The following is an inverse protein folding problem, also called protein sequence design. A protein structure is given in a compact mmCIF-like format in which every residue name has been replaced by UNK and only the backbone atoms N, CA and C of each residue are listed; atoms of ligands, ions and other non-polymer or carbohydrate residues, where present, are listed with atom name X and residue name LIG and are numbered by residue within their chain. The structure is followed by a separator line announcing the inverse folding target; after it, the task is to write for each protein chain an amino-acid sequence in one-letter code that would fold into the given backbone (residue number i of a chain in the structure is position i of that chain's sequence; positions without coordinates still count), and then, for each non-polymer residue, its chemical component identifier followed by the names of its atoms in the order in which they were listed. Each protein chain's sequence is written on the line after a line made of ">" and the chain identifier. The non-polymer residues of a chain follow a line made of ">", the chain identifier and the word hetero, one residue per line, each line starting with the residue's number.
data_IF_400465673920
#
_entry.id   IF_400465673920
#
_cell.length_a   1.000
_cell.length_b   1.000
_cell.length_c   1.000
_cell.angle_alpha   90.00
_cell.angle_beta   90.00
_cell.angle_gamma   90.00
#
_symmetry.space_group_name_H-M   'P 1'
#
loop_
_entity.id
_entity.type
_entity.pdbx_description
1 polymer ?
#
# COMPACT_ATOMS: atom_id res chain seq x y z
N UNK A 1 7.37 6.65 7.30
CA UNK A 1 7.69 5.63 8.44
C UNK A 1 8.12 4.30 7.56
N UNK A 2 8.54 3.22 8.67
CA UNK A 2 8.73 2.44 8.46
C UNK A 2 7.18 1.38 8.03
N UNK A 3 6.66 0.82 7.08
CA UNK A 3 5.68 0.21 7.46
C UNK A 3 5.75 -1.19 7.38
N UNK A 4 5.24 -2.07 8.83
CA UNK A 4 4.98 -3.14 8.51
C UNK A 4 4.08 -4.76 8.24
N UNK A 5 3.67 -5.23 8.20
CA UNK A 5 2.66 -6.03 8.73
C UNK A 5 1.49 -5.80 9.56
N UNK A 6 2.17 -5.73 10.48
CA UNK A 6 1.44 -5.11 11.86
C UNK A 6 1.21 -3.54 12.33
N UNK A 7 1.56 -2.96 11.03
CA UNK A 7 1.41 -1.35 10.84
C UNK A 7 -0.57 -1.12 10.89
N UNK A 8 -1.04 -0.12 11.38
CA UNK A 8 -2.15 -0.05 11.43
C UNK A 8 -2.63 0.71 10.44
N UNK A 9 -3.63 0.19 9.67
CA UNK A 9 -3.92 1.06 8.63
C UNK A 9 -4.37 2.66 8.93
N UNK A 10 -5.08 3.29 10.06
CA UNK A 10 -5.44 4.36 10.38
C UNK A 10 -3.67 5.24 10.51
N UNK A 11 -2.91 4.97 11.20
CA UNK A 11 -1.65 4.91 11.38
C UNK A 11 -0.81 5.53 9.72
N UNK A 12 -0.77 4.55 8.83
CA UNK A 12 -0.42 4.79 7.77
C UNK A 12 -0.92 5.92 6.73
N UNK A 13 -2.33 5.88 6.85
CA UNK A 13 -3.28 6.95 6.42
C UNK A 13 -2.69 8.30 7.00
N UNK A 14 -2.76 8.69 8.25
CA UNK A 14 -1.91 9.96 8.96
C UNK A 14 -0.74 10.33 8.58
N UNK A 15 -0.23 9.24 8.31
CA UNK A 15 1.49 9.16 7.88
C UNK A 15 1.65 10.00 6.36
N UNK A 16 0.73 9.26 5.67
CA UNK A 16 0.53 9.64 4.03
C UNK A 16 -0.59 9.62 3.54
N UNK A 17 -1.22 10.48 3.05
CA UNK A 17 -2.98 10.26 2.72
C UNK A 17 -2.59 9.53 0.91
N UNK A 18 -1.29 9.90 0.54
CA UNK A 18 -1.08 9.12 -0.47
C UNK A 18 -1.05 7.70 -0.88
N UNK A 19 -1.10 7.56 0.48
CA UNK A 19 -1.59 5.42 0.23
C UNK A 19 -2.83 5.04 -0.20
N UNK A 20 -3.57 6.12 -0.21
CA UNK A 20 -5.25 5.79 -0.39
C UNK A 20 -5.15 5.02 -1.44
N UNK A 21 -5.02 5.20 -2.54
CA UNK A 21 -5.50 4.45 -3.70
C UNK A 21 -4.72 2.94 -3.42
N UNK A 22 -3.69 2.38 -2.45
CA UNK A 22 -3.55 1.27 -2.80
C UNK A 22 -4.56 -0.08 -2.00
N UNK A 23 -5.45 0.69 -1.10
CA UNK A 23 -6.27 0.05 0.10
C UNK A 23 -7.35 0.58 -0.61
N UNK A 24 -7.18 1.62 -1.61
CA UNK A 24 -8.94 1.07 -2.38
C UNK A 24 -8.75 -0.08 -3.79
N UNK A 25 -7.61 0.20 -4.62
CA UNK A 25 -7.66 -1.23 -4.88
C UNK A 25 -7.64 -2.28 -4.53
N UNK A 26 -7.26 -2.78 -3.10
CA UNK A 26 -7.69 -3.83 -2.36
C UNK A 26 -8.84 -4.03 -2.15
N UNK A 27 -10.03 -2.82 -2.74
CA UNK A 27 -11.52 -3.28 -1.89
C UNK A 27 -11.58 -2.52 -0.79
N UNK A 28 -10.88 -1.92 0.00
CA UNK A 28 -11.17 -1.21 1.04
C UNK A 28 -11.83 0.21 1.06
N UNK A 29 -12.95 0.20 0.71
CA UNK A 29 -13.70 1.72 0.64
C UNK A 29 -14.10 2.26 1.54
N UNK A 30 -14.19 1.87 2.80
CA UNK A 30 -14.14 2.36 3.94
C UNK A 30 -13.66 2.59 5.05
N UNK A 31 -12.23 3.39 4.28
CA UNK A 31 -10.99 3.82 4.96
C UNK A 31 -11.17 4.92 6.07
N UNK A 32 -12.21 5.83 5.96
CA UNK A 32 -12.90 6.77 6.90
C UNK A 32 -13.54 5.51 8.37
N UNK A 33 -13.76 4.73 8.39
CA UNK A 33 -14.72 4.03 9.44
C UNK A 33 -13.63 3.56 10.75
N UNK A 34 -13.79 3.78 12.14
CA UNK A 34 -12.94 3.21 13.28
C UNK A 34 -12.98 1.61 12.93
N UNK A 35 -13.81 1.10 12.16
CA UNK A 35 -13.29 -0.83 12.41
C UNK A 35 -12.02 -0.72 11.13
N UNK A 36 -12.20 -0.02 10.26
CA UNK A 36 -11.30 -0.34 8.97
C UNK A 36 -9.75 0.47 9.11
N UNK A 37 -9.97 1.38 9.99
CA UNK A 37 -8.60 2.12 10.39
C UNK A 37 -7.86 1.72 11.69
N UNK A 38 -8.40 0.45 12.33
CA UNK A 38 -8.02 -0.12 13.12
C UNK A 38 -7.48 -1.35 12.98
N UNK A 39 -7.51 -1.84 11.50
CA UNK A 39 -6.94 -3.28 11.07
C UNK A 39 -5.76 -3.17 10.79
N UNK A 40 -4.98 -4.15 11.32
CA UNK A 40 -3.76 -3.98 10.88
C UNK A 40 -3.00 -4.80 9.41
N UNK A 41 -2.22 -4.02 8.71
CA UNK A 41 -2.19 -4.64 7.31
C UNK A 41 -2.23 -6.55 7.06
N UNK A 42 -2.05 -7.03 8.08
CA UNK A 42 -2.37 -8.16 7.80
C UNK A 42 -3.41 -8.82 7.79
N UNK A 43 -4.49 -7.97 8.75
CA UNK A 43 -6.00 -8.41 8.99
C UNK A 43 -6.34 -8.30 7.85
N UNK A 44 -6.67 -6.79 7.38
CA UNK A 44 -6.98 -6.22 6.08
C UNK A 44 -6.93 -7.19 4.76
N UNK A 45 -5.32 -7.28 4.63
CA UNK A 45 -4.99 -8.34 3.42
C UNK A 45 -5.84 -9.84 3.51
N UNK A 46 -5.86 -10.77 4.87
CA UNK A 46 -6.40 -11.66 4.78
C UNK A 46 -7.91 -11.75 4.83
N UNK A 47 -8.43 -10.69 4.43
CA UNK A 47 -9.82 -10.26 4.02
C UNK A 47 -10.28 -10.72 3.09
N UNK A 48 -9.19 -9.28 2.33
CA UNK A 48 -9.06 -9.15 1.16
C UNK A 48 -8.55 -9.92 0.00
N UNK A 49 -7.87 -10.86 0.06
CA UNK A 49 -6.85 -11.79 -0.46
C UNK A 49 -6.03 -11.03 -1.42
N UNK A 50 -5.24 -10.10 -0.53
CA UNK A 50 -4.11 -9.49 -0.89
C UNK A 50 -2.75 -10.22 -0.10
N UNK A 51 -1.59 -9.96 -0.86
CA UNK A 51 -0.35 -10.42 -0.11
C UNK A 51 0.04 -9.34 0.19
N UNK A 52 0.10 -9.87 1.77
CA UNK A 52 0.49 -8.79 2.72
C UNK A 52 2.12 -8.12 2.80
N UNK A 53 2.98 -8.78 2.46
CA UNK A 53 4.29 -8.81 1.59
C UNK A 53 4.76 -7.99 0.56
N UNK A 54 4.18 -7.88 0.09
CA UNK A 54 3.81 -7.41 -1.94
C UNK A 54 3.37 -5.74 -1.11
N UNK A 55 2.40 -5.73 -0.36
CA UNK A 55 1.85 -4.34 -0.41
C UNK A 55 3.15 -3.36 0.94
N UNK A 56 3.14 -4.34 1.67
CA UNK A 56 4.23 -3.52 2.46
C UNK A 56 5.46 -3.29 1.90
N UNK A 57 6.12 -3.80 0.70
CA UNK A 57 7.37 -3.48 -0.02
C UNK A 57 7.00 -1.93 -0.59
N UNK A 58 5.21 -2.32 -1.88
CA UNK A 58 4.86 -1.14 -2.45
C UNK A 58 4.73 0.24 -1.12
N UNK A 59 4.33 0.13 -0.08
CA UNK A 59 4.25 1.26 0.60
C UNK A 59 5.34 1.92 0.91
N UNK A 60 6.16 0.48 1.49
CA UNK A 60 7.96 1.24 1.84
C UNK A 60 8.27 1.64 0.73
N UNK A 61 8.48 1.41 -0.52
CA UNK A 61 9.00 2.23 -1.69
C UNK A 61 8.24 3.33 -1.84
N UNK A 62 6.89 3.38 -1.77
CA UNK A 62 6.34 5.17 -1.99
C UNK A 62 6.37 5.60 -0.90
N UNK A 63 6.78 5.43 0.21
CA UNK A 63 6.70 6.28 1.65
C UNK A 63 7.85 6.69 1.45
N UNK A 64 9.33 5.70 1.18
CA UNK A 64 10.82 6.26 0.73
C UNK A 64 11.22 7.57 -0.58
N UNK A 65 10.42 7.60 -1.47
CA UNK A 65 10.21 8.29 -2.28
C UNK A 65 10.86 7.45 -3.40
N UNK A 66 10.84 6.10 -3.46
CA UNK A 66 11.92 5.76 -4.66
C UNK A 66 10.81 5.29 -5.50
N UNK A 67 10.61 5.83 -7.27
CA UNK A 67 9.82 5.51 -7.47
C UNK A 67 9.79 3.95 -7.93
N UNK A 68 8.83 3.44 -8.27
CA UNK A 68 8.47 1.83 -8.77
C UNK A 68 9.66 1.45 -9.67
N UNK A 69 10.61 0.69 -9.27
CA UNK A 69 11.86 0.51 -10.20
C UNK A 69 10.77 -0.47 -11.92
N UNK A 70 10.57 0.37 -12.25
CA UNK A 70 9.60 -0.31 -13.40
C UNK A 70 10.88 -1.60 -14.03
N UNK A 71 10.16 -2.81 -14.00
CA UNK A 71 10.55 -3.68 -14.85
C UNK A 71 9.97 -4.25 -16.31
N UNK A 72 10.51 -3.14 -16.61
CA UNK A 72 10.23 -3.51 -18.45
C UNK A 72 9.35 -3.56 -18.96
N UNK A 73 9.16 -2.61 -20.41
CA UNK A 73 9.49 -2.67 -21.53
C UNK A 73 10.62 -1.81 -22.58
N UNK A 74 11.58 -2.91 -22.86
CA UNK A 74 11.76 -2.39 -23.94
C UNK A 74 11.35 -2.11 -24.98
N UNK A 75 10.85 -1.20 -25.81
CA UNK A 75 10.67 -0.63 -27.32
C UNK A 75 10.76 0.34 -27.94
N UNK A 76 11.82 0.60 -28.00
CA UNK A 76 12.28 1.75 -29.62
C UNK A 76 13.04 2.65 -29.01
N UNK A 77 14.58 2.75 -29.18
CA UNK A 77 15.79 2.94 -29.75
C UNK A 77 15.32 4.21 -31.06
N UNK A 78 16.12 5.49 -30.29
CA UNK A 78 16.21 6.47 -31.39
C UNK A 78 15.45 6.38 -32.87
N UNK A 79 14.73 7.94 -33.31
CA UNK A 79 14.47 8.20 -34.12
C UNK A 79 14.25 9.55 -33.81
#
# INVERSE_FOLDING_TARGET
>A
MVVTKDSIIGDILDADNSTVPYFLQMGMYCLGCPASRGETLAQACAVHGVDVQELVQVLNQHLSGKEPADTNDAENTEQ
#
